data_IF_787006493769
#
_entry.id   IF_787006493769
#
_cell.length_a   1.000
_cell.length_b   1.000
_cell.length_c   1.000
_cell.angle_alpha   90.00
_cell.angle_beta   90.00
_cell.angle_gamma   90.00
#
_symmetry.space_group_name_H-M   'P 1'
#
loop_
_entity.id
_entity.type
_entity.pdbx_description
1 polymer ?
#
# COMPACT_ATOMS: atom_id res chain seq x y z
N UNK A 1 29.78 9.23 63.30
CA UNK A 1 30.43 10.46 64.30
C UNK A 1 28.58 10.49 65.26
N UNK A 2 28.66 10.49 66.38
CA UNK A 2 27.38 10.68 66.96
C UNK A 2 27.17 12.77 67.04
N UNK A 3 26.18 13.05 67.23
CA UNK A 3 26.09 14.33 67.70
C UNK A 3 26.47 14.96 69.19
N UNK A 4 26.97 15.51 69.20
CA UNK A 4 27.61 16.41 70.36
C UNK A 4 26.34 16.78 71.21
N UNK A 5 26.09 16.57 72.97
CA UNK A 5 25.26 15.94 73.50
C UNK A 5 24.24 17.94 74.05
N UNK A 6 24.69 19.30 73.24
CA UNK A 6 24.32 20.21 73.57
C UNK A 6 23.81 21.01 72.33
N UNK A 7 23.72 20.22 71.35
CA UNK A 7 23.21 20.16 69.86
C UNK A 7 21.61 20.18 70.15
N UNK A 8 20.91 21.48 69.80
CA UNK A 8 19.37 21.10 70.18
C UNK A 8 18.74 20.11 68.98
N UNK A 9 18.35 19.61 69.17
CA UNK A 9 17.59 17.80 68.69
C UNK A 9 16.01 19.11 68.54
N UNK A 10 16.07 18.82 66.98
CA UNK A 10 14.56 19.40 66.58
C UNK A 10 13.99 18.33 67.01
N UNK A 11 12.39 19.54 67.71
CA UNK A 11 11.19 18.66 67.99
C UNK A 11 11.06 17.99 66.68
N UNK A 12 10.87 16.65 66.57
CA UNK A 12 10.41 15.75 65.23
C UNK A 12 8.79 16.10 65.31
N UNK A 13 8.12 17.41 65.36
CA UNK A 13 6.42 17.31 65.55
C UNK A 13 5.93 16.39 64.43
N UNK A 14 6.39 16.34 63.30
CA UNK A 14 5.59 14.79 62.75
C UNK A 14 6.18 14.06 62.76
N UNK A 15 5.69 12.48 63.38
CA UNK A 15 5.79 11.49 62.85
C UNK A 15 5.57 11.47 61.34
N UNK A 16 6.76 11.33 60.15
CA UNK A 16 6.26 11.33 58.79
C UNK A 16 5.98 9.72 58.88
N UNK A 17 4.51 9.36 58.92
CA UNK A 17 3.69 8.31 58.67
C UNK A 17 4.03 8.45 56.78
N UNK A 18 4.13 7.28 56.04
CA UNK A 18 4.35 6.93 54.90
C UNK A 18 2.63 7.10 54.23
N UNK A 19 2.43 7.97 53.74
CA UNK A 19 0.90 7.82 52.92
C UNK A 19 1.44 7.91 51.34
N UNK A 20 0.51 6.70 51.07
CA UNK A 20 0.24 6.39 49.56
C UNK A 20 -0.13 7.47 48.64
N UNK A 21 0.63 7.52 48.17
CA UNK A 21 -0.17 8.35 46.75
C UNK A 21 -1.66 8.30 46.48
N UNK A 22 -2.40 9.21 46.49
CA UNK A 22 -3.75 9.42 45.78
C UNK A 22 -4.28 8.42 44.85
N UNK A 23 -3.20 8.46 43.77
CA UNK A 23 -3.36 7.64 42.88
C UNK A 23 -1.89 6.81 42.20
N UNK A 24 -2.66 5.19 42.09
CA UNK A 24 -1.92 4.63 42.18
C UNK A 24 -1.55 4.10 40.84
N UNK A 25 -0.65 4.24 39.25
CA UNK A 25 -0.78 3.98 38.03
C UNK A 25 -1.21 2.63 37.88
N UNK A 26 -1.94 2.01 37.28
CA UNK A 26 -2.08 0.74 36.57
C UNK A 26 -0.87 0.07 36.47
N UNK A 27 -0.43 -1.37 36.81
CA UNK A 27 0.39 -1.84 36.57
C UNK A 27 0.92 -2.34 34.74
N UNK A 28 2.05 -2.33 34.54
CA UNK A 28 2.35 -2.38 33.55
C UNK A 28 1.99 -3.65 32.94
N UNK A 29 2.04 -3.16 31.62
CA UNK A 29 1.09 -4.48 30.77
C UNK A 29 2.19 -4.52 29.71
N UNK A 30 2.82 -5.59 29.28
CA UNK A 30 3.06 -5.68 27.72
C UNK A 30 2.01 -5.31 26.36
N UNK A 31 1.67 -4.68 26.41
CA UNK A 31 0.40 -4.52 25.38
C UNK A 31 1.65 -3.76 23.97
N UNK A 32 0.71 -3.77 22.77
CA UNK A 32 1.40 -3.29 21.93
C UNK A 32 0.41 -2.15 21.24
N UNK A 33 0.37 -0.72 21.70
CA UNK A 33 -0.15 0.07 21.31
C UNK A 33 -0.21 0.46 19.85
N UNK A 34 0.28 -0.38 19.27
CA UNK A 34 0.97 -0.27 17.37
C UNK A 34 0.23 -1.48 16.79
N UNK A 35 0.08 -2.14 17.27
CA UNK A 35 -0.56 -3.94 16.75
C UNK A 35 -1.97 -3.63 16.62
N UNK A 36 -2.43 -3.88 15.52
CA UNK A 36 -3.61 -4.00 14.98
C UNK A 36 -4.21 -5.22 15.90
N UNK A 37 -5.55 -4.83 16.88
CA UNK A 37 -5.99 -5.94 16.79
C UNK A 37 -7.35 -6.37 16.10
N UNK A 38 -7.37 -7.54 15.66
CA UNK A 38 -7.67 -8.32 14.70
C UNK A 38 -7.07 -8.07 12.77
N UNK A 39 -8.50 -8.01 12.09
CA UNK A 39 -7.88 -8.34 10.49
C UNK A 39 -6.77 -6.32 9.95
N UNK A 40 -6.38 -6.30 8.93
CA UNK A 40 -6.48 -5.27 8.72
C UNK A 40 -7.38 -4.11 8.30
N UNK A 41 -7.28 -2.74 8.62
CA UNK A 41 -8.45 -2.15 8.41
C UNK A 41 -8.96 -1.59 7.29
N UNK A 42 -9.98 -2.22 6.67
CA UNK A 42 -10.57 -1.21 5.25
C UNK A 42 -11.26 -0.09 5.38
N UNK A 43 -11.24 0.70 4.32
CA UNK A 43 -11.70 1.95 3.97
C UNK A 43 -11.42 2.50 2.48
N UNK A 44 -11.58 3.68 1.91
CA UNK A 44 -11.39 4.57 0.93
C UNK A 44 -9.95 4.99 1.41
N UNK A 45 -9.16 4.74 0.21
CA UNK A 45 -7.59 4.96 0.31
C UNK A 45 -6.64 4.20 1.08
N UNK A 46 -7.24 3.12 1.92
CA UNK A 46 -6.08 2.11 2.80
C UNK A 46 -5.47 1.24 1.59
N UNK A 47 -5.83 1.28 0.74
CA UNK A 47 -5.00 0.25 -0.49
C UNK A 47 -5.14 -1.01 -0.30
N UNK A 48 -4.38 -2.32 -1.48
CA UNK A 48 -4.69 -3.81 -0.45
C UNK A 48 -3.12 -3.78 0.39
N UNK A 49 -3.08 -4.54 1.26
CA UNK A 49 -2.21 -4.55 2.40
C UNK A 49 -1.69 -6.40 1.56
N UNK A 50 0.10 -5.89 1.68
CA UNK A 50 0.55 -7.34 0.38
C UNK A 50 2.21 -6.93 0.97
N UNK A 51 2.91 -8.36 1.08
CA UNK A 51 3.90 -7.88 1.42
C UNK A 51 5.33 -7.85 0.06
N UNK A 52 6.45 -6.99 0.14
CA UNK A 52 6.96 -7.12 -1.20
C UNK A 52 6.49 -6.29 -2.04
N UNK A 53 5.94 -4.71 -1.71
CA UNK A 53 6.13 -3.85 -3.07
C UNK A 53 7.39 -3.56 -3.54
N UNK A 54 8.46 -3.80 -2.66
CA UNK A 54 9.93 -3.17 -3.50
C UNK A 54 10.06 -4.62 -4.27
N UNK A 55 9.73 -5.91 -4.08
CA UNK A 55 10.20 -7.16 -4.79
C UNK A 55 9.21 -6.67 -6.57
N UNK A 56 7.95 -6.06 -6.59
CA UNK A 56 7.07 -6.18 -7.67
C UNK A 56 7.76 -4.80 -8.36
N UNK A 57 8.43 -4.03 -7.51
CA UNK A 57 8.92 -2.41 -8.32
C UNK A 57 10.50 -3.12 -9.13
N UNK A 58 10.75 -4.12 -8.58
CA UNK A 58 12.11 -4.85 -9.19
C UNK A 58 11.72 -5.44 -10.67
N UNK A 59 10.36 -6.25 -9.89
CA UNK A 59 10.01 -6.87 -11.51
C UNK A 59 9.31 -6.16 -12.24
N UNK A 60 8.30 -4.98 -12.27
CA UNK A 60 8.25 -3.71 -12.77
C UNK A 60 9.39 -3.48 -13.71
N UNK A 61 10.51 -2.75 -13.14
CA UNK A 61 11.36 -2.75 -13.69
C UNK A 61 12.08 -3.33 -15.18
N UNK A 62 12.06 -4.96 -15.16
CA UNK A 62 12.48 -5.93 -15.78
C UNK A 62 11.75 -5.90 -16.92
N UNK A 63 10.30 -5.39 -16.74
CA UNK A 63 9.09 -5.64 -17.80
C UNK A 63 9.27 -4.05 -18.81
N UNK A 64 10.06 -2.92 -18.24
CA UNK A 64 10.02 -1.61 -18.47
C UNK A 64 10.31 -1.73 -20.13
N UNK A 65 11.46 -2.82 -20.62
CA UNK A 65 11.94 -2.25 -22.41
C UNK A 65 10.98 -2.83 -23.09
N UNK A 66 9.90 -3.31 -22.64
CA UNK A 66 8.44 -3.96 -23.32
C UNK A 66 7.13 -3.27 -23.58
N UNK A 67 7.40 -1.85 -22.84
CA UNK A 67 6.45 -1.37 -22.65
C UNK A 67 6.30 -0.38 -23.75
N UNK A 68 5.10 0.06 -24.28
CA UNK A 68 4.82 0.67 -25.51
C UNK A 68 4.11 2.12 -25.03
N UNK A 69 4.39 2.86 -24.98
CA UNK A 69 4.04 4.20 -24.42
C UNK A 69 3.91 5.21 -25.72
N UNK A 70 2.57 5.70 -25.44
CA UNK A 70 1.41 6.76 -26.56
C UNK A 70 1.49 7.86 -26.01
N UNK A 71 1.07 8.74 -26.49
CA UNK A 71 0.31 9.91 -25.50
C UNK A 71 1.22 10.61 -24.80
N UNK A 72 2.84 10.93 -24.56
CA UNK A 72 3.28 11.84 -24.04
C UNK A 72 3.47 10.64 -22.27
N UNK A 73 2.94 9.51 -22.26
CA UNK A 73 3.44 9.24 -20.99
C UNK A 73 5.02 8.62 -20.32
N UNK A 74 4.54 8.66 -19.73
CA UNK A 74 6.11 8.39 -19.19
C UNK A 74 6.64 6.99 -18.45
N UNK A 75 7.50 6.19 -18.15
CA UNK A 75 7.72 4.91 -18.01
C UNK A 75 6.78 5.15 -16.52
N UNK A 76 7.82 5.63 -15.62
CA UNK A 76 7.23 5.97 -14.33
C UNK A 76 5.67 5.65 -13.74
N UNK A 77 4.79 6.35 -14.70
CA UNK A 77 3.25 6.23 -14.81
C UNK A 77 2.92 4.92 -14.67
N UNK A 78 3.74 4.46 -16.27
CA UNK A 78 2.81 2.94 -16.48
C UNK A 78 3.14 2.03 -15.37
N UNK A 79 4.54 2.21 -14.43
CA UNK A 79 4.66 1.30 -13.79
C UNK A 79 4.12 1.18 -12.62
N UNK A 80 3.87 2.51 -11.91
CA UNK A 80 3.07 2.52 -10.94
C UNK A 80 1.97 2.73 -10.85
N UNK A 81 0.80 2.83 -11.69
CA UNK A 81 -0.46 2.29 -12.30
C UNK A 81 -0.13 0.64 -12.13
N UNK A 82 0.51 0.33 -12.91
CA UNK A 82 -0.02 -1.37 -13.12
C UNK A 82 0.58 -2.00 -11.78
N UNK A 83 1.43 -1.22 -10.86
CA UNK A 83 2.16 -2.12 -9.74
C UNK A 83 1.31 -2.26 -9.03
N UNK A 84 0.35 -1.18 -8.57
CA UNK A 84 -0.47 -0.87 -7.07
C UNK A 84 -1.84 -1.74 -7.97
N UNK A 85 -2.29 -2.46 -9.15
CA UNK A 85 -3.24 -3.34 -9.73
C UNK A 85 -2.44 -4.68 -9.26
N UNK A 86 -1.14 -4.92 -9.92
CA UNK A 86 -0.48 -6.05 -9.80
C UNK A 86 -0.14 -6.33 -7.84
N UNK A 87 -0.24 -5.56 -7.29
CA UNK A 87 -0.52 -5.54 -5.47
C UNK A 87 -1.84 -5.93 -5.40
N UNK A 88 -2.72 -5.37 -5.71
CA UNK A 88 -3.95 -5.45 -5.46
C UNK A 88 -4.45 -7.18 -5.46
N UNK A 89 -3.84 -7.81 -6.81
CA UNK A 89 -4.08 -9.26 -7.07
C UNK A 89 -3.50 -9.98 -6.53
N UNK A 90 -2.06 -9.25 -5.95
CA UNK A 90 -1.38 -10.31 -5.03
C UNK A 90 -1.91 -10.66 -3.64
N UNK A 91 -2.30 -9.44 -2.92
CA UNK A 91 -3.08 -9.84 -2.02
C UNK A 91 -4.37 -10.02 -1.72
N UNK A 92 -5.09 -10.36 -3.21
CA UNK A 92 -6.70 -11.22 -3.27
C UNK A 92 -5.86 -13.05 -3.20
N UNK A 93 -4.78 -12.72 -3.38
CA UNK A 93 -4.45 -14.39 -3.09
C UNK A 93 -3.46 -14.75 -1.64
N UNK A 94 -3.35 -14.02 -1.26
CA UNK A 94 -2.60 -13.51 0.23
C UNK A 94 -1.37 -14.09 -0.06
N UNK A 95 -0.44 -13.85 -0.78
CA UNK A 95 0.83 -14.49 -1.47
C UNK A 95 1.59 -12.90 -1.61
N UNK A 96 2.93 -13.38 -2.01
CA UNK A 96 4.33 -12.27 -2.92
C UNK A 96 3.73 -12.10 -4.20
N UNK A 97 3.65 -10.79 -4.90
CA UNK A 97 3.40 -10.27 -6.18
C UNK A 97 4.51 -11.54 -6.92
N UNK A 98 4.23 -11.93 -7.98
CA UNK A 98 4.80 -12.65 -9.56
C UNK A 98 4.82 -11.37 -10.77
N UNK A 99 5.34 -11.98 -11.41
CA UNK A 99 5.70 -11.39 -12.69
C UNK A 99 4.24 -11.56 -13.17
N UNK A 100 3.66 -12.95 -13.55
CA UNK A 100 2.05 -12.45 -13.76
C UNK A 100 0.92 -11.34 -13.23
N UNK A 101 1.22 -11.09 -12.41
CA UNK A 101 0.44 -10.15 -11.83
C UNK A 101 0.55 -8.38 -12.18
N UNK A 102 2.10 -8.23 -12.91
CA UNK A 102 2.17 -7.04 -13.77
C UNK A 102 2.21 -7.56 -15.33
N UNK A 103 1.89 -8.65 -15.58
CA UNK A 103 1.79 -9.05 -16.99
C UNK A 103 0.43 -8.63 -17.29
N UNK A 104 -0.76 -9.12 -16.53
CA UNK A 104 -2.37 -8.78 -16.53
C UNK A 104 -2.36 -7.54 -16.04
N UNK A 105 -1.77 -6.82 -15.28
CA UNK A 105 -1.62 -5.07 -15.48
C UNK A 105 -1.41 -4.70 -16.50
N UNK A 106 0.17 -4.65 -16.98
CA UNK A 106 0.48 -4.52 -18.29
C UNK A 106 -0.19 -4.77 -19.66
N UNK A 107 -0.81 -6.22 -19.82
CA UNK A 107 -2.13 -6.33 -21.11
C UNK A 107 -3.20 -5.52 -21.00
N UNK A 108 -4.29 -5.89 -20.26
CA UNK A 108 -5.04 -5.15 -20.00
C UNK A 108 -5.19 -3.21 -20.15
N UNK A 109 -4.17 -2.85 -19.71
CA UNK A 109 -3.86 -1.65 -20.28
C UNK A 109 -3.01 -1.35 -21.84
N UNK A 110 -3.34 -2.16 -21.96
CA UNK A 110 -2.44 -1.88 -23.58
C UNK A 110 -1.10 -1.80 -24.05
N UNK A 111 -0.23 -1.91 -22.91
CA UNK A 111 1.40 -1.53 -22.66
C UNK A 111 2.39 -2.59 -23.33
N UNK A 112 1.69 -3.46 -23.21
CA UNK A 112 2.68 -4.52 -24.37
C UNK A 112 2.00 -4.73 -26.03
N UNK A 113 1.10 -3.67 -26.09
CA UNK A 113 0.86 -3.44 -27.42
C UNK A 113 1.24 -2.27 -28.27
N UNK A 114 2.28 -2.35 -29.10
CA UNK A 114 2.61 -1.21 -29.96
C UNK A 114 2.03 -0.67 -30.82
N UNK A 115 0.75 -1.14 -31.20
CA UNK A 115 -0.48 -0.52 -31.71
C UNK A 115 -2.16 -1.22 -30.82
N UNK A 116 -1.81 -0.48 -29.69
CA UNK A 116 -3.32 -0.97 -28.72
C UNK A 116 -4.50 0.57 -29.51
N UNK A 117 -5.54 0.15 -29.29
CA UNK A 117 -6.92 0.54 -29.62
C UNK A 117 -6.71 2.17 -29.14
N UNK A 118 -7.28 3.06 -29.94
CA UNK A 118 -6.69 4.75 -29.91
C UNK A 118 -7.82 5.15 -29.08
N UNK A 119 -8.49 4.37 -28.62
CA UNK A 119 -9.57 4.79 -27.38
C UNK A 119 -8.76 4.64 -26.11
N UNK A 120 -8.73 3.15 -26.29
CA UNK A 120 -7.70 2.71 -24.57
C UNK A 120 -6.02 3.96 -24.16
N UNK A 121 -5.78 3.86 -25.42
CA UNK A 121 -4.37 4.29 -25.90
C UNK A 121 -4.57 6.18 -24.97
N UNK A 122 -5.84 6.58 -24.97
CA UNK A 122 -6.40 8.14 -25.58
C UNK A 122 -6.68 7.95 -22.98
N UNK A 123 -7.78 7.05 -23.44
CA UNK A 123 -7.81 6.60 -21.77
C UNK A 123 -6.88 6.44 -20.60
N UNK A 124 -5.84 5.72 -21.03
CA UNK A 124 -4.71 5.45 -20.62
C UNK A 124 -3.98 6.40 -20.29
N UNK A 125 -4.06 7.42 -21.51
CA UNK A 125 -3.27 8.79 -21.33
C UNK A 125 -3.79 9.93 -19.86
N UNK A 126 -5.00 9.86 -19.66
CA UNK A 126 -5.62 10.92 -19.29
C UNK A 126 -5.37 10.17 -17.66
N UNK A 127 -5.64 8.93 -17.39
CA UNK A 127 -6.09 8.47 -15.84
C UNK A 127 -4.39 8.18 -15.51
N UNK A 128 -3.52 7.75 -16.34
CA UNK A 128 -2.29 7.60 -16.00
C UNK A 128 -0.61 8.86 -15.33
N UNK A 129 -1.60 9.38 -16.11
CA UNK A 129 -1.03 10.79 -16.15
C UNK A 129 -0.37 11.40 -14.52
N UNK A 130 1.20 11.26 -14.58
CA UNK A 130 1.57 11.79 -13.09
C UNK A 130 1.59 11.22 -12.38
N UNK A 131 0.68 9.90 -12.60
CA UNK A 131 0.61 8.72 -11.22
C UNK A 131 1.90 8.01 -10.74
N UNK A 132 2.94 8.33 -11.53
CA UNK A 132 4.28 8.09 -10.84
C UNK A 132 4.87 8.71 -9.93
N UNK A 133 4.55 10.30 -9.69
CA UNK A 133 4.62 11.43 -8.55
C UNK A 133 4.18 10.78 -7.33
N UNK A 134 4.49 10.53 -5.91
CA UNK A 134 4.24 10.31 -4.62
C UNK A 134 3.29 11.00 -4.33
N UNK A 135 2.90 11.99 -4.76
CA UNK A 135 1.32 12.98 -4.58
C UNK A 135 0.51 13.20 -4.75
N UNK A 136 0.67 11.77 -6.26
CA UNK A 136 -1.00 11.47 -6.89
C UNK A 136 -1.32 9.98 -6.57
N UNK A 137 -1.29 9.81 -5.12
CA UNK A 137 -1.66 8.30 -4.37
C UNK A 137 -2.73 8.30 -4.94
N UNK A 138 -4.09 9.09 -4.64
CA UNK A 138 -5.44 9.06 -5.15
C UNK A 138 -5.92 8.82 -6.08
N UNK A 139 -5.45 9.35 -7.21
CA UNK A 139 -5.06 8.92 -9.05
C UNK A 139 -4.79 7.46 -9.10
N UNK A 140 -3.22 6.73 -8.53
CA UNK A 140 -2.95 5.68 -8.74
C UNK A 140 -3.80 4.75 -7.95
N UNK A 141 -4.80 5.37 -6.95
CA UNK A 141 -5.85 4.08 -6.45
C UNK A 141 -6.99 4.47 -7.26
N UNK A 142 -7.41 4.98 -8.02
CA UNK A 142 -8.67 5.49 -8.76
C UNK A 142 -8.74 4.32 -9.79
N UNK A 143 -7.20 4.22 -10.12
CA UNK A 143 -7.15 3.29 -11.07
C UNK A 143 -6.68 1.85 -10.55
N UNK A 144 -6.72 1.68 -9.78
CA UNK A 144 -6.81 0.04 -8.78
C UNK A 144 -8.30 -0.11 -8.95
N UNK A 145 -8.83 0.65 -8.12
CA UNK A 145 -10.26 0.32 -7.68
C UNK A 145 -10.96 0.21 -8.86
N UNK A 146 -11.27 0.89 -10.27
CA UNK A 146 -12.05 0.61 -11.49
C UNK A 146 -11.80 -0.79 -12.52
N UNK A 147 -10.65 -1.62 -11.69
CA UNK A 147 -10.58 -2.88 -12.14
C UNK A 147 -11.65 -3.75 -11.45
N UNK A 148 -12.51 -4.65 -12.02
CA UNK A 148 -12.57 -5.92 -11.82
C UNK A 148 -12.08 -7.00 -10.67
N UNK A 149 -12.72 -7.03 -9.87
CA UNK A 149 -12.72 -8.78 -9.61
C UNK A 149 -12.25 -9.55 -10.20
N UNK A 150 -13.05 -9.84 -10.93
CA UNK A 150 -13.43 -11.00 -12.08
C UNK A 150 -11.91 -10.79 -12.26
N UNK A 151 -11.75 -9.73 -13.26
CA UNK A 151 -10.39 -9.54 -14.06
C UNK A 151 -9.34 -10.18 -13.58
N UNK A 152 -9.11 -9.99 -12.19
CA UNK A 152 -8.09 -9.64 -11.32
C UNK A 152 -7.47 -11.44 -10.72
N UNK A 153 -8.83 -12.02 -11.34
CA UNK A 153 -9.04 -13.44 -10.75
C UNK A 153 -8.81 -14.10 -12.40
N UNK A 154 -8.59 -13.17 -13.31
CA UNK A 154 -8.39 -14.34 -14.53
C UNK A 154 -6.52 -15.02 -14.66
N UNK A 155 -6.52 -15.42 -15.50
CA UNK A 155 -5.19 -15.96 -15.82
C UNK A 155 -4.53 -14.72 -16.73
N UNK A 156 -2.97 -14.41 -17.04
CA UNK A 156 -2.53 -14.15 -17.81
C UNK A 156 -3.02 -14.69 -19.64
N UNK A 157 -3.42 -15.91 -19.79
CA UNK A 157 -3.62 -16.15 -21.28
C UNK A 157 -5.65 -15.58 -21.68
N UNK A 158 -6.52 -15.29 -20.39
CA UNK A 158 -7.39 -15.23 -20.39
C UNK A 158 -7.75 -13.64 -20.28
N UNK A 159 -6.74 -12.62 -20.34
CA UNK A 159 -6.78 -11.46 -19.99
C UNK A 159 -5.96 -11.08 -21.86
N UNK A 160 -5.27 -11.90 -22.18
CA UNK A 160 -4.42 -12.07 -23.48
C UNK A 160 -5.47 -12.21 -24.69
N UNK A 161 -6.48 -12.93 -24.37
CA UNK A 161 -7.75 -13.50 -25.14
C UNK A 161 -8.94 -12.50 -25.35
N UNK A 162 -9.15 -11.81 -24.27
CA UNK A 162 -9.79 -10.70 -24.13
C UNK A 162 -9.56 -9.52 -24.41
N UNK A 163 -8.20 -9.06 -24.14
CA UNK A 163 -7.96 -8.16 -25.01
C UNK A 163 -7.21 -8.24 -26.80
N UNK A 164 -7.62 -7.18 -27.42
CA UNK A 164 -7.63 -5.85 -26.92
C UNK A 164 -9.58 -5.40 -26.72
N UNK A 165 -10.19 -6.20 -27.82
CA UNK A 165 -11.27 -6.16 -27.91
C UNK A 165 -12.62 -5.58 -26.87
N UNK A 166 -12.33 -6.29 -25.63
CA UNK A 166 -12.71 -6.26 -24.28
C UNK A 166 -12.12 -5.45 -22.85
N UNK A 167 -11.35 -4.91 -23.77
CA UNK A 167 -10.39 -3.90 -22.62
C UNK A 167 -11.29 -3.41 -21.81
N UNK A 168 -12.17 -2.74 -22.11
CA UNK A 168 -12.63 -1.56 -20.89
C UNK A 168 -13.94 -2.39 -19.56
N UNK A 169 -13.90 -3.76 -20.57
CA UNK A 169 -14.10 -4.91 -18.90
C UNK A 169 -13.30 -5.43 -18.33
N UNK A 170 -12.17 -5.13 -18.92
CA UNK A 170 -11.04 -5.87 -18.17
C UNK A 170 -10.81 -4.66 -17.42
N UNK A 171 -10.49 -3.39 -17.64
CA UNK A 171 -10.40 -2.21 -17.24
C UNK A 171 -11.33 -1.55 -15.68
N UNK A 172 -12.15 -1.63 -16.23
CA UNK A 172 -14.05 -0.52 -15.85
C UNK A 172 -13.77 0.32 -16.03
N UNK A 173 -12.77 1.24 -17.46
CA UNK A 173 -12.86 2.09 -17.72
C UNK A 173 -13.61 2.45 -18.88
#
# INVERSE_FOLDING_TARGET
MSAPQFAPTPVLDDVRVYGSPDVAPQSWVNNRPTDIEGFQPVGEHLGFQGPDQGYALLLANRLSNRLHLVGGLVTADAIRGCLNIALRRASLYSRAPVIHDLTIAFTMWGFFDANPPADLATTRADLFKGVGNVHHYAEGRSIVDMVPEATLRMTPAQVTSAYPTNWRTLTGA
#
